data_IF_091152397866
#
_entry.id   IF_091152397866
#
_cell.length_a   1.000
_cell.length_b   1.000
_cell.length_c   1.000
_cell.angle_alpha   90.00
_cell.angle_beta   90.00
_cell.angle_gamma   90.00
#
_symmetry.space_group_name_H-M   'P 1'
#
loop_
_entity.id
_entity.type
_entity.pdbx_description
1 polymer ?
#
# COMPACT_ATOMS: atom_id res chain seq x y z
N UNK A 1 -23.20 -9.93 23.03
CA UNK A 1 -23.41 -11.43 22.33
C UNK A 1 -22.02 -11.08 21.21
N UNK A 2 -20.95 -11.32 21.66
CA UNK A 2 -19.99 -11.36 19.90
C UNK A 2 -19.93 -12.43 19.36
N UNK A 3 -20.53 -12.25 18.11
CA UNK A 3 -20.09 -13.03 17.06
C UNK A 3 -18.93 -13.19 16.85
N UNK A 4 -18.87 -15.11 16.22
CA UNK A 4 -17.41 -15.61 16.44
C UNK A 4 -16.95 -15.09 15.54
N UNK A 5 -15.69 -14.76 15.74
CA UNK A 5 -14.65 -14.52 14.80
C UNK A 5 -14.66 -15.70 13.73
N UNK A 6 -14.76 -15.05 12.40
CA UNK A 6 -14.67 -16.34 11.61
C UNK A 6 -15.83 -16.60 10.45
N UNK A 7 -16.87 -15.53 10.69
CA UNK A 7 -18.01 -16.12 9.32
C UNK A 7 -18.23 -14.48 9.44
N UNK A 8 -17.80 -14.05 7.84
CA UNK A 8 -18.00 -12.65 7.29
C UNK A 8 -19.55 -12.32 7.30
N UNK A 9 -20.16 -11.22 8.35
CA UNK A 9 -21.49 -11.31 8.35
C UNK A 9 -22.54 -11.15 7.36
N UNK A 10 -21.60 -10.89 6.29
CA UNK A 10 -22.67 -10.94 5.19
C UNK A 10 -21.56 -11.56 3.61
N UNK A 11 -22.14 -13.10 2.99
CA UNK A 11 -21.77 -12.87 1.69
C UNK A 11 -21.77 -12.30 0.79
N UNK A 12 -20.23 -11.76 0.22
CA UNK A 12 -20.62 -10.88 -0.48
C UNK A 12 -21.28 -12.47 -1.82
N UNK A 13 -22.37 -11.82 -2.44
CA UNK A 13 -22.58 -12.61 -3.64
C UNK A 13 -21.99 -11.94 -5.04
N UNK A 14 -22.57 -12.69 -5.77
CA UNK A 14 -22.11 -12.52 -7.73
C UNK A 14 -21.81 -11.56 -8.66
N UNK A 15 -20.41 -11.58 -8.79
CA UNK A 15 -20.11 -10.24 -9.50
C UNK A 15 -20.90 -9.56 -10.10
N UNK A 16 -21.28 -8.31 -10.51
CA UNK A 16 -22.47 -8.39 -12.06
C UNK A 16 -21.24 -7.19 -12.51
N UNK A 17 -20.75 -7.22 -13.72
CA UNK A 17 -20.71 -6.46 -14.78
C UNK A 17 -21.19 -5.13 -14.32
N UNK A 18 -20.60 -4.22 -14.77
CA UNK A 18 -20.76 -2.51 -14.31
C UNK A 18 -20.93 -1.94 -15.63
N UNK A 19 -21.89 -1.92 -16.27
CA UNK A 19 -22.04 -0.91 -17.07
C UNK A 19 -21.68 0.82 -17.20
N UNK A 20 -20.86 1.24 -15.79
CA UNK A 20 -20.03 2.44 -15.32
C UNK A 20 -18.87 2.63 -15.20
N UNK A 21 -18.28 1.60 -15.62
CA UNK A 21 -16.54 1.02 -15.41
C UNK A 21 -16.51 -0.14 -16.44
N UNK A 22 -17.02 0.60 -18.19
CA UNK A 22 -17.26 -0.08 -19.29
C UNK A 22 -15.44 -0.45 -19.48
N UNK A 23 -15.49 -1.68 -19.85
CA UNK A 23 -13.92 -2.31 -19.77
C UNK A 23 -14.74 -3.35 -21.34
N UNK A 24 -13.75 -2.63 -21.78
CA UNK A 24 -13.14 -3.28 -22.75
C UNK A 24 -11.96 -4.60 -22.46
N UNK A 25 -11.97 -5.56 -22.10
CA UNK A 25 -10.98 -6.81 -21.80
C UNK A 25 -10.68 -6.47 -23.46
N UNK A 26 -9.51 -6.27 -24.34
CA UNK A 26 -8.52 -6.86 -24.99
C UNK A 26 -8.32 -8.13 -24.62
N UNK A 27 -8.88 -9.15 -25.24
CA UNK A 27 -8.50 -10.36 -25.49
C UNK A 27 -6.90 -10.82 -25.40
N UNK A 28 -6.50 -10.81 -24.25
CA UNK A 28 -5.11 -10.89 -24.18
C UNK A 28 -4.20 -10.49 -22.82
N UNK A 29 -4.88 -9.72 -22.03
CA UNK A 29 -4.20 -9.34 -20.82
C UNK A 29 -4.36 -10.52 -19.35
N UNK A 30 -3.30 -11.44 -19.82
CA UNK A 30 -3.67 -12.77 -18.82
C UNK A 30 -2.60 -12.04 -17.44
N UNK A 31 -2.23 -11.01 -17.35
CA UNK A 31 -1.31 -10.79 -15.79
C UNK A 31 -2.55 -9.31 -15.31
N UNK A 32 -3.44 -9.40 -14.97
CA UNK A 32 -4.67 -8.54 -14.33
C UNK A 32 -4.46 -9.22 -12.92
N UNK A 33 -4.64 -8.01 -11.69
CA UNK A 33 -4.19 -8.24 -10.48
C UNK A 33 -5.62 -7.49 -9.98
N UNK A 34 -6.40 -8.48 -9.11
CA UNK A 34 -7.69 -8.19 -8.86
C UNK A 34 -7.41 -7.21 -7.64
N UNK A 35 -8.09 -5.90 -7.36
CA UNK A 35 -8.04 -4.95 -6.46
C UNK A 35 -9.36 -4.81 -5.97
N UNK A 36 -9.99 -5.04 -4.68
CA UNK A 36 -11.03 -4.27 -4.18
C UNK A 36 -11.19 -2.70 -3.85
N UNK A 37 -12.11 -2.46 -4.18
CA UNK A 37 -11.72 -0.60 -4.21
C UNK A 37 -13.43 0.16 -3.52
N UNK A 38 -13.15 1.06 -3.31
CA UNK A 38 -14.21 1.87 -3.46
C UNK A 38 -14.58 2.91 -4.41
N UNK A 39 -15.27 3.46 -4.66
CA UNK A 39 -15.42 4.49 -5.78
C UNK A 39 -16.05 5.52 -5.14
N UNK A 40 -15.15 7.10 -5.18
CA UNK A 40 -16.11 8.10 -4.64
C UNK A 40 -15.58 9.17 -5.66
N UNK A 41 -15.81 10.23 -5.65
CA UNK A 41 -16.04 11.55 -6.45
C UNK A 41 -15.47 13.02 -5.30
N UNK A 42 -14.57 12.57 -5.87
CA UNK A 42 -13.71 14.32 -5.50
C UNK A 42 -13.82 15.26 -6.21
N UNK A 43 -14.67 16.19 -5.74
CA UNK A 43 -15.35 17.14 -5.90
C UNK A 43 -15.75 17.04 -8.25
N UNK A 44 -16.46 15.63 -8.30
CA UNK A 44 -16.60 15.48 -9.56
C UNK A 44 -15.86 14.59 -10.33
N UNK A 45 -14.62 14.17 -9.58
CA UNK A 45 -13.74 13.37 -10.18
C UNK A 45 -13.89 12.10 -9.62
N UNK A 46 -13.76 11.24 -10.59
CA UNK A 46 -14.13 9.71 -10.02
C UNK A 46 -12.52 9.05 -9.60
N UNK A 47 -12.78 8.41 -8.05
CA UNK A 47 -11.30 8.41 -7.68
C UNK A 47 -11.53 6.77 -6.83
N UNK A 48 -10.25 6.30 -7.41
CA UNK A 48 -10.56 4.75 -5.98
C UNK A 48 -10.26 4.73 -4.93
N UNK A 49 -10.57 4.31 -3.96
CA UNK A 49 -9.54 4.67 -2.43
C UNK A 49 -9.69 2.58 -2.52
N UNK A 50 -8.68 2.32 -2.13
CA UNK A 50 -8.24 1.11 -1.80
C UNK A 50 -7.28 0.45 -0.73
N UNK A 51 -6.89 -0.62 -0.30
CA UNK A 51 -6.01 -1.15 0.81
C UNK A 51 -5.16 -2.08 0.25
N UNK A 52 -3.60 -2.06 -0.28
CA UNK A 52 -2.85 -2.60 -1.04
C UNK A 52 -2.41 -3.19 0.28
N UNK A 53 -1.18 -4.39 0.47
CA UNK A 53 -0.28 -4.53 1.02
C UNK A 53 0.59 -4.25 1.06
N UNK A 54 1.68 -3.67 1.61
CA UNK A 54 2.90 -2.88 1.70
C UNK A 54 4.00 -3.83 0.81
N UNK A 55 4.02 -5.11 0.39
CA UNK A 55 4.74 -5.59 -0.44
C UNK A 55 4.40 -5.25 -2.43
N UNK A 56 3.21 -5.71 -2.10
CA UNK A 56 2.36 -5.36 -3.39
C UNK A 56 2.40 -4.04 -4.07
N UNK A 57 1.97 -2.81 -2.86
CA UNK A 57 1.73 -1.64 -3.30
C UNK A 57 3.80 -1.13 -4.16
N UNK A 58 4.11 -1.41 -3.62
CA UNK A 58 5.76 -0.97 -4.53
C UNK A 58 6.05 -2.05 -5.70
N UNK A 59 5.35 -3.08 -5.96
CA UNK A 59 5.68 -3.47 -7.36
C UNK A 59 4.77 -3.22 -8.38
N UNK A 60 3.47 -2.60 -7.87
CA UNK A 60 2.39 -2.10 -8.71
C UNK A 60 2.72 -0.21 -8.93
N UNK A 61 3.65 0.27 -7.97
CA UNK A 61 4.02 1.86 -8.14
C UNK A 61 4.89 2.49 -8.74
N UNK A 62 4.85 3.46 -9.08
CA UNK A 62 6.49 4.12 -9.17
C UNK A 62 6.03 5.41 -9.26
N UNK A 63 7.09 6.30 -8.50
CA UNK A 63 7.27 8.10 -8.56
C UNK A 63 6.84 8.87 -10.07
N UNK A 64 5.61 9.88 -9.81
CA UNK A 64 5.18 10.36 -10.93
C UNK A 64 6.53 11.13 -11.61
N UNK A 65 7.01 10.40 -12.79
CA UNK A 65 8.36 10.87 -12.96
C UNK A 65 7.78 11.33 -14.77
N UNK A 66 8.00 12.60 -15.23
CA UNK A 66 8.31 13.21 -16.44
C UNK A 66 9.66 12.63 -17.43
N UNK A 67 9.80 11.84 -18.12
CA UNK A 67 11.12 10.76 -18.47
C UNK A 67 11.93 12.20 -20.06
N UNK A 68 10.68 13.23 -20.60
CA UNK A 68 11.31 14.13 -20.93
C UNK A 68 11.55 15.28 -20.09
N UNK A 69 10.51 15.54 -18.90
CA UNK A 69 10.73 16.74 -18.39
C UNK A 69 11.17 17.04 -17.22
N UNK A 70 11.58 15.81 -16.77
CA UNK A 70 11.86 15.71 -15.37
C UNK A 70 11.11 15.17 -14.66
N UNK A 71 10.61 15.47 -13.07
CA UNK A 71 10.53 15.19 -12.08
C UNK A 71 9.29 15.80 -11.62
N UNK A 72 7.80 15.20 -11.82
CA UNK A 72 6.51 15.74 -11.59
C UNK A 72 6.73 16.67 -10.52
N UNK A 73 7.40 17.84 -10.21
CA UNK A 73 6.97 18.84 -9.50
C UNK A 73 7.19 18.42 -8.08
N UNK A 74 7.71 16.93 -7.96
CA UNK A 74 8.18 16.25 -6.47
C UNK A 74 9.39 17.34 -5.75
N UNK A 75 9.11 17.31 -4.11
CA UNK A 75 10.58 17.89 -3.61
C UNK A 75 11.37 16.37 -3.89
N UNK A 76 12.75 16.81 -4.09
CA UNK A 76 13.87 16.01 -3.84
C UNK A 76 13.83 15.08 -2.70
N UNK A 77 13.65 13.85 -3.18
CA UNK A 77 13.68 12.75 -2.21
C UNK A 77 14.94 13.14 -0.66
N UNK A 78 14.55 13.38 0.66
CA UNK A 78 15.24 12.93 1.70
C UNK A 78 15.58 11.59 2.00
N UNK A 79 16.57 11.14 1.39
CA UNK A 79 17.11 9.85 2.61
C UNK A 79 17.12 9.74 3.80
N UNK A 80 17.45 11.05 4.53
CA UNK A 80 17.52 11.12 6.01
C UNK A 80 15.96 10.85 6.37
N UNK A 81 14.88 11.48 5.93
CA UNK A 81 13.18 11.31 6.03
C UNK A 81 12.88 10.15 5.71
N UNK A 82 13.05 9.40 4.85
CA UNK A 82 12.66 8.10 4.70
C UNK A 82 13.26 6.90 5.43
N UNK A 83 14.71 7.42 5.56
CA UNK A 83 14.79 5.99 6.74
C UNK A 83 14.25 5.99 7.97
N UNK A 84 13.74 7.15 8.87
CA UNK A 84 12.82 7.30 9.61
C UNK A 84 11.67 6.86 9.63
N UNK A 85 11.33 7.19 8.20
CA UNK A 85 9.87 6.43 7.90
C UNK A 85 9.83 4.70 8.09
N UNK A 86 11.05 4.41 7.42
CA UNK A 86 11.11 3.11 7.41
C UNK A 86 11.42 2.17 8.57
N UNK A 87 12.05 2.95 9.35
CA UNK A 87 12.05 2.20 11.07
C UNK A 87 10.46 2.07 11.63
N UNK A 88 9.70 3.65 11.29
CA UNK A 88 8.49 3.64 11.82
C UNK A 88 7.56 2.49 11.40
N UNK A 89 7.74 2.31 9.96
CA UNK A 89 6.75 1.02 9.14
C UNK A 89 7.21 0.04 9.33
N UNK A 90 8.65 -0.59 10.11
CA UNK A 90 9.18 -1.74 10.70
C UNK A 90 8.69 -2.16 12.29
N UNK A 91 8.60 -0.73 12.93
CA UNK A 91 7.89 -0.61 13.99
C UNK A 91 6.12 -1.37 13.68
N UNK A 92 5.83 -0.56 12.96
CA UNK A 92 4.25 -1.12 12.81
C UNK A 92 4.15 -2.46 12.22
N UNK A 93 4.79 -3.03 11.27
CA UNK A 93 5.04 -3.85 11.00
C UNK A 93 5.47 -5.21 12.13
N UNK A 94 5.86 -4.90 12.81
CA UNK A 94 5.90 -5.70 13.99
C UNK A 94 4.95 -5.80 15.14
N UNK A 95 4.26 -4.67 15.06
CA UNK A 95 3.40 -4.47 15.75
C UNK A 95 2.30 -5.21 15.22
N UNK A 96 1.68 -5.17 14.21
CA UNK A 96 0.97 -6.07 13.16
C UNK A 96 0.73 -7.05 13.27
N UNK A 97 1.99 -8.19 12.98
CA UNK A 97 2.47 -9.39 13.46
C UNK A 97 1.91 -9.90 14.66
N UNK A 98 1.86 -9.06 15.77
CA UNK A 98 1.73 -8.97 16.70
C UNK A 98 0.62 -9.24 17.27
N UNK A 99 -0.37 -8.19 16.75
CA UNK A 99 -1.87 -8.00 16.55
C UNK A 99 -2.27 -9.34 16.13
N UNK A 100 -2.18 -9.70 15.12
CA UNK A 100 -2.55 -10.74 14.40
C UNK A 100 -2.38 -12.30 15.04
N UNK A 101 -1.41 -12.17 16.03
CA UNK A 101 -1.05 -13.31 16.66
C UNK A 101 -2.23 -13.39 17.46
N UNK A 102 -2.62 -12.13 18.68
CA UNK A 102 -3.55 -12.06 19.12
C UNK A 102 -4.86 -12.55 18.67
N UNK A 103 -5.26 -11.35 17.52
CA UNK A 103 -6.35 -12.26 16.93
C UNK A 103 -6.92 -13.34 16.58
N UNK A 104 -5.44 -13.92 16.32
CA UNK A 104 -5.66 -15.93 15.62
C UNK A 104 -5.52 -16.29 17.28
N UNK A 105 -5.83 -16.26 18.08
CA UNK A 105 -5.26 -17.00 19.19
C UNK A 105 -4.12 -17.76 19.47
N UNK A 106 -2.74 -16.95 19.26
CA UNK A 106 -1.61 -17.35 18.82
C UNK A 106 -0.83 -16.99 20.23
N UNK A 107 0.16 -17.67 20.88
CA UNK A 107 0.72 -16.87 21.99
C UNK A 107 1.51 -16.19 21.52
N UNK A 108 1.77 -15.02 22.15
CA UNK A 108 2.61 -13.65 21.68
C UNK A 108 4.32 -14.23 22.42
N UNK A 109 5.03 -14.49 21.76
CA UNK A 109 6.48 -14.31 22.43
C UNK A 109 7.17 -13.41 23.07
N UNK A 110 7.79 -13.40 23.94
CA UNK A 110 8.48 -11.41 24.64
C UNK A 110 9.68 -11.28 23.78
N UNK A 111 9.94 -12.40 22.42
CA UNK A 111 10.63 -11.34 21.62
C UNK A 111 9.72 -10.73 20.80
N UNK A 112 9.05 -10.75 20.39
CA UNK A 112 8.32 -9.37 19.98
C UNK A 112 7.89 -7.97 20.83
N UNK A 113 8.09 -8.36 22.09
CA UNK A 113 8.70 -6.65 23.14
C UNK A 113 10.00 -6.32 22.97
N UNK A 114 10.55 -7.44 22.74
CA UNK A 114 12.03 -6.86 22.75
C UNK A 114 12.72 -6.57 21.10
N UNK A 115 12.21 -6.85 20.17
CA UNK A 115 12.00 -6.02 18.91
C UNK A 115 11.67 -4.83 18.96
N UNK A 116 10.29 -5.15 19.60
CA UNK A 116 9.70 -3.35 19.70
C UNK A 116 10.72 -1.95 20.58
N UNK A 117 10.79 -2.82 21.79
CA UNK A 117 12.13 -2.14 22.32
C UNK A 117 13.11 -1.56 21.68
N UNK A 118 14.19 -2.18 20.82
CA UNK A 118 14.93 -2.45 20.02
C UNK A 118 15.02 -1.16 18.70
N UNK A 119 13.70 -1.46 18.07
CA UNK A 119 13.02 -0.40 17.00
C UNK A 119 12.81 0.78 17.97
N UNK A 120 12.68 1.41 19.25
CA UNK A 120 11.96 2.07 20.09
C UNK A 120 10.26 1.86 19.99
N UNK A 121 9.87 1.76 21.44
CA UNK A 121 8.62 1.83 21.20
C UNK A 121 7.41 2.86 21.01
N UNK A 122 6.10 2.27 20.32
CA UNK A 122 5.20 3.70 19.99
C UNK A 122 4.04 3.14 20.38
N UNK A 123 2.74 3.83 20.98
CA UNK A 123 1.52 2.97 21.32
C UNK A 123 0.85 3.30 20.13
N UNK A 124 1.11 3.72 19.37
CA UNK A 124 -0.38 3.36 17.84
C UNK A 124 0.92 3.78 16.54
N UNK A 125 0.14 3.05 15.87
CA UNK A 125 1.05 3.46 14.14
C UNK A 125 0.24 3.19 13.20
N UNK A 126 0.29 4.92 12.37
CA UNK A 126 -0.84 5.20 11.23
C UNK A 126 0.46 5.94 10.27
N UNK A 127 -0.13 5.58 8.87
CA UNK A 127 0.60 6.01 7.56
C UNK A 127 -0.56 6.61 6.81
N UNK A 128 -0.65 7.87 6.78
CA UNK A 128 -1.41 8.91 5.76
C UNK A 128 -1.44 7.85 4.47
N UNK A 129 -2.75 8.09 4.17
CA UNK A 129 -3.55 7.90 2.56
C UNK A 129 -2.02 7.93 1.30
N UNK A 130 -1.50 7.46 0.07
CA UNK A 130 -0.78 7.40 -0.84
C UNK A 130 -1.44 8.21 -1.98
N UNK A 131 -1.21 8.98 -2.57
CA UNK A 131 -2.03 9.80 -3.71
C UNK A 131 -1.45 9.49 -4.96
N UNK A 132 -1.93 8.66 -5.78
CA UNK A 132 -1.23 8.24 -6.89
C UNK A 132 -2.49 8.86 -8.32
N UNK A 133 -1.82 8.06 -9.30
CA UNK A 133 -2.92 8.47 -10.89
C UNK A 133 -2.31 7.52 -11.59
N UNK A 134 -3.01 6.62 -11.87
CA UNK A 134 -3.46 5.62 -13.24
C UNK A 134 -3.49 6.65 -14.66
N UNK A 135 -2.36 7.13 -15.40
CA UNK A 135 -1.88 7.62 -16.82
C UNK A 135 -2.13 6.29 -17.54
N UNK A 136 -2.24 6.69 -19.05
CA UNK A 136 -3.09 6.05 -20.18
C UNK A 136 -4.84 5.29 -19.92
N UNK A 137 -5.16 5.77 -19.48
CA UNK A 137 -6.95 5.85 -18.89
C UNK A 137 -7.66 6.37 -19.12
N UNK A 138 -8.94 6.19 -19.84
CA UNK A 138 -9.99 7.18 -20.05
C UNK A 138 -9.78 8.32 -18.70
N UNK A 139 -10.10 9.52 -18.83
CA UNK A 139 -10.71 10.13 -17.45
C UNK A 139 -11.43 9.72 -16.54
N UNK A 140 -11.58 9.31 -15.27
CA UNK A 140 -12.90 8.39 -14.77
C UNK A 140 -12.70 6.40 -15.31
N UNK A 141 -11.47 6.24 -15.79
CA UNK A 141 -11.33 5.32 -15.39
C UNK A 141 -12.13 4.22 -16.35
N UNK A 142 -13.26 4.82 -17.32
CA UNK A 142 -14.16 4.24 -17.97
C UNK A 142 -14.45 4.67 -19.44
N UNK A 143 -14.86 3.54 -20.44
CA UNK A 143 -14.65 3.69 -21.71
C UNK A 143 -13.75 2.83 -22.38
N UNK A 144 -13.26 3.27 -23.64
CA UNK A 144 -11.97 2.32 -24.53
C UNK A 144 -10.87 2.73 -24.09
N UNK A 145 -10.32 1.77 -23.72
CA UNK A 145 -9.61 1.31 -22.97
C UNK A 145 -9.22 2.15 -21.13
N UNK A 146 -10.33 1.64 -20.75
CA UNK A 146 -10.52 2.03 -19.28
C UNK A 146 -10.05 0.55 -18.24
N UNK A 147 -10.52 0.96 -17.34
CA UNK A 147 -10.01 -0.32 -15.94
C UNK A 147 -11.47 -0.76 -16.27
N UNK A 148 -11.13 -2.37 -16.04
CA UNK A 148 -12.14 -3.10 -16.08
C UNK A 148 -12.46 -3.45 -14.24
N UNK A 149 -13.57 -3.74 -14.38
CA UNK A 149 -14.27 -4.09 -12.89
C UNK A 149 -15.11 -4.78 -12.59
N UNK A 150 -16.00 -4.95 -11.56
CA UNK A 150 -17.23 -5.59 -11.17
C UNK A 150 -17.68 -5.19 -10.02
N UNK A 151 -19.22 -4.89 -9.83
CA UNK A 151 -19.80 -4.41 -8.46
C UNK A 151 -19.94 -5.76 -7.65
N UNK A 152 -19.56 -5.88 -6.36
CA UNK A 152 -19.84 -6.43 -5.26
C UNK A 152 -20.87 -6.02 -4.86
N UNK A 153 -21.96 -6.92 -4.62
CA UNK A 153 -22.97 -7.01 -3.77
C UNK A 153 -23.22 -7.53 -2.36
N UNK A 154 -23.72 -7.27 -1.37
CA UNK A 154 -24.74 -7.94 -0.33
C UNK A 154 -25.75 -8.66 -0.57
N UNK A 155 -26.34 -9.45 0.01
CA UNK A 155 -27.42 -10.42 0.04
C UNK A 155 -28.46 -9.43 -0.41
N UNK A 156 -28.27 -8.43 0.06
CA UNK A 156 -29.79 -7.80 -0.07
C UNK A 156 -29.82 -6.61 -1.38
N UNK A 157 -29.02 -7.15 -2.12
CA UNK A 157 -28.55 -5.81 -3.76
C UNK A 157 -27.76 -4.89 -3.24
N UNK A 158 -27.13 -4.45 -1.80
CA UNK A 158 -26.37 -3.26 -1.70
C UNK A 158 -25.22 -3.20 -2.35
N UNK A 159 -24.64 -2.37 -2.77
CA UNK A 159 -23.12 -2.44 -3.13
C UNK A 159 -22.36 -2.24 -2.09
N UNK A 160 -21.55 -3.38 -1.92
CA UNK A 160 -20.83 -3.25 -1.18
C UNK A 160 -19.39 -2.97 -1.60
N UNK A 161 -18.62 -3.13 -2.41
CA UNK A 161 -17.43 -2.19 -3.30
C UNK A 161 -17.67 -2.55 -4.66
N UNK A 162 -16.31 -2.26 -5.03
CA UNK A 162 -16.30 -2.84 -6.36
C UNK A 162 -15.12 -3.69 -6.72
N UNK A 163 -14.58 -4.56 -7.23
CA UNK A 163 -13.06 -5.66 -7.75
C UNK A 163 -13.36 -4.81 -9.08
N UNK A 164 -11.87 -4.07 -9.19
CA UNK A 164 -11.50 -3.89 -10.33
C UNK A 164 -9.94 -4.64 -11.06
N UNK A 165 -9.92 -4.75 -11.84
CA UNK A 165 -8.43 -5.36 -12.28
C UNK A 165 -7.64 -4.45 -13.04
N UNK A 166 -6.06 -4.40 -12.57
CA UNK A 166 -5.43 -3.89 -12.66
C UNK A 166 -4.18 -4.81 -13.18
N UNK A 167 -4.14 -4.46 -15.02
CA UNK A 167 -3.05 -5.18 -15.94
C UNK A 167 -1.73 -4.72 -15.45
N UNK A 168 -0.55 -4.89 -15.59
CA UNK A 168 0.65 -4.74 -15.59
C UNK A 168 1.17 -3.12 -15.98
N UNK A 169 0.72 -2.69 -16.97
CA UNK A 169 0.09 -1.13 -17.62
C UNK A 169 -0.15 -0.35 -16.97
N UNK A 170 -0.70 -1.00 -15.99
CA UNK A 170 -2.12 -0.05 -15.05
C UNK A 170 -1.00 0.91 -13.85
N UNK A 171 0.31 1.26 -13.71
CA UNK A 171 0.93 1.73 -13.03
C UNK A 171 0.64 2.64 -12.08
N UNK A 172 0.64 2.52 -10.60
CA UNK A 172 -0.12 3.78 -9.51
C UNK A 172 1.18 4.74 -9.50
N UNK A 173 1.04 5.70 -10.40
CA UNK A 173 2.68 6.76 -10.28
C UNK A 173 1.77 7.90 -9.00
N UNK A 174 3.38 7.56 -7.97
CA UNK A 174 2.41 8.34 -6.93
C UNK A 174 2.84 9.58 -6.97
N UNK A 175 1.59 10.55 -6.78
CA UNK A 175 1.86 12.18 -6.41
C UNK A 175 1.65 12.50 -5.55
N UNK A 176 1.48 12.23 -4.23
CA UNK A 176 2.03 12.50 -3.27
C UNK A 176 2.51 10.88 -2.10
N UNK A 177 3.30 11.15 -1.38
CA UNK A 177 3.75 10.14 -0.51
C UNK A 177 4.80 9.31 -1.45
N UNK A 178 5.80 10.05 -2.01
CA UNK A 178 7.05 9.19 -2.41
C UNK A 178 8.04 9.01 -1.25
N UNK A 179 8.04 9.61 -0.29
CA UNK A 179 9.08 9.72 1.06
C UNK A 179 8.11 8.13 1.65
N UNK A 180 7.02 7.92 1.49
CA UNK A 180 6.57 6.51 2.58
C UNK A 180 6.67 5.27 1.74
N UNK A 181 6.03 5.60 0.20
CA UNK A 181 6.83 4.24 -0.93
C UNK A 181 8.14 4.07 -0.64
N UNK A 182 9.33 4.98 -0.77
CA UNK A 182 10.72 4.90 -0.28
C UNK A 182 10.96 4.18 0.75
N UNK A 183 10.14 4.85 1.80
CA UNK A 183 10.68 3.90 2.96
C UNK A 183 9.59 2.67 3.41
N UNK A 184 8.74 2.24 3.00
CA UNK A 184 8.16 0.92 3.11
C UNK A 184 9.25 0.33 1.96
N UNK A 185 9.87 0.33 0.54
CA UNK A 185 10.67 -0.05 0.35
C UNK A 185 12.35 -0.13 0.68
N UNK A 186 12.49 0.92 1.46
CA UNK A 186 13.91 0.29 2.89
C UNK A 186 13.71 -0.68 3.60
N UNK A 187 11.86 -0.48 4.34
CA UNK A 187 11.44 -1.24 5.48
C UNK A 187 11.74 -2.95 4.45
N UNK A 188 11.36 -3.00 3.64
CA UNK A 188 11.08 -4.34 3.11
C UNK A 188 12.32 -4.94 2.51
N UNK A 189 13.20 -4.16 1.75
CA UNK A 189 14.78 -4.80 1.75
C UNK A 189 15.23 -5.31 3.38
N UNK A 190 15.03 -4.78 3.98
CA UNK A 190 15.58 -4.90 5.55
C UNK A 190 15.02 -6.10 5.86
N UNK A 191 13.68 -6.24 5.64
CA UNK A 191 13.00 -7.74 6.23
C UNK A 191 13.80 -8.44 5.33
N UNK A 192 13.72 -8.60 4.07
CA UNK A 192 14.42 -9.74 3.03
C UNK A 192 15.34 -10.24 3.40
N UNK A 193 16.64 -9.14 3.54
CA UNK A 193 17.91 -9.52 3.52
C UNK A 193 18.36 -9.78 5.02
N UNK A 194 17.21 -9.82 6.43
CA UNK A 194 17.47 -10.10 7.52
C UNK A 194 17.00 -11.85 7.46
N UNK A 195 15.97 -11.45 6.62
CA UNK A 195 15.50 -13.48 6.27
C UNK A 195 16.42 -14.42 6.06
N UNK A 196 16.96 -13.34 4.25
CA UNK A 196 17.91 -14.57 3.70
C UNK A 196 19.18 -14.87 4.49
N UNK A 197 20.25 -13.51 4.98
CA UNK A 197 20.82 -13.90 5.62
C UNK A 197 21.32 -14.46 7.44
N UNK A 198 19.84 -14.61 7.88
CA UNK A 198 20.06 -14.70 9.51
C UNK A 198 20.82 -13.30 9.83
N UNK A 199 21.07 -12.28 9.46
CA UNK A 199 21.77 -11.17 10.00
C UNK A 199 21.43 -9.81 9.80
N UNK A 200 21.55 -8.91 10.45
CA UNK A 200 21.10 -7.59 10.97
C UNK A 200 22.07 -6.84 9.60
N UNK A 201 21.67 -6.35 8.37
CA UNK A 201 22.18 -5.09 7.65
C UNK A 201 23.47 -4.24 8.36
N UNK A 202 24.66 -4.41 7.76
CA UNK A 202 25.97 -3.77 8.45
C UNK A 202 25.81 -2.46 7.55
N UNK A 203 26.90 -2.35 7.82
CA UNK A 203 27.34 -0.25 7.71
C UNK A 203 27.19 -0.58 6.54
N UNK A 204 26.86 0.25 5.52
CA UNK A 204 26.28 0.88 4.58
C UNK A 204 25.06 0.32 3.73
N UNK A 205 24.38 -0.41 4.54
CA UNK A 205 22.69 -0.76 4.14
C UNK A 205 22.59 1.03 4.17
N UNK A 206 21.46 0.69 3.56
CA UNK A 206 20.28 2.20 3.85
C UNK A 206 19.44 2.18 5.08
N UNK A 207 19.31 0.68 5.73
CA UNK A 207 18.58 1.00 6.80
C UNK A 207 19.24 -0.24 7.42
N UNK A 208 20.05 -0.07 9.19
CA UNK A 208 20.70 -0.86 9.60
C UNK A 208 20.47 -0.80 11.58
N UNK A 209 20.23 -2.01 11.95
CA UNK A 209 20.27 -2.13 13.15
C UNK A 209 21.16 -2.82 13.74
N UNK A 210 21.63 -3.15 14.74
CA UNK A 210 22.56 -3.76 15.58
C UNK A 210 23.48 -4.18 14.60
N UNK A 211 23.97 -3.22 13.42
CA UNK A 211 25.43 -3.21 12.80
C UNK A 211 25.75 -4.68 12.14
N UNK A 212 25.56 -5.60 11.56
CA UNK A 212 25.56 -6.94 11.35
C UNK A 212 25.92 -7.57 12.14
N UNK A 213 25.35 -7.76 13.23
CA UNK A 213 25.25 -8.85 14.11
C UNK A 213 24.22 -9.84 13.62
N UNK A 214 24.32 -11.26 14.44
CA UNK A 214 23.55 -12.74 13.88
C UNK A 214 21.97 -11.85 14.54
N UNK A 215 21.00 -12.38 13.92
CA UNK A 215 20.19 -12.49 14.54
C UNK A 215 19.76 -13.61 15.64
N UNK A 216 19.41 -12.94 16.76
CA UNK A 216 18.96 -14.25 17.33
C UNK A 216 17.35 -15.34 17.25
N UNK A 217 17.62 -16.72 17.33
CA UNK A 217 16.75 -17.16 16.61
C UNK A 217 15.02 -16.73 16.90
N UNK A 218 15.11 -16.38 18.37
CA UNK A 218 13.92 -15.54 19.12
C UNK A 218 13.60 -14.79 18.02
N UNK A 219 14.10 -13.64 17.73
CA UNK A 219 14.30 -12.22 17.15
C UNK A 219 13.73 -12.86 15.52
N UNK A 220 14.16 -14.23 14.86
CA UNK A 220 14.03 -14.30 13.55
C UNK A 220 12.72 -14.54 13.32
N UNK A 221 11.64 -15.33 13.87
CA UNK A 221 10.79 -15.57 14.21
C UNK A 221 10.07 -14.32 14.06
N UNK A 222 9.97 -13.08 14.81
CA UNK A 222 9.26 -11.75 14.81
C UNK A 222 9.54 -11.15 12.92
N UNK A 223 10.93 -10.96 12.76
CA UNK A 223 10.88 -10.41 11.80
C UNK A 223 10.28 -11.10 10.48
N UNK A 224 10.28 -12.66 10.40
CA UNK A 224 9.65 -13.68 9.38
C UNK A 224 8.36 -13.27 9.48
N UNK A 225 7.16 -12.90 10.80
CA UNK A 225 6.34 -12.45 10.64
C UNK A 225 5.79 -11.28 10.23
N UNK A 226 6.53 -9.83 10.49
CA UNK A 226 6.44 -9.34 10.15
C UNK A 226 6.58 -8.81 8.20
N UNK A 227 7.29 -9.68 8.28
CA UNK A 227 8.00 -9.92 6.72
C UNK A 227 5.95 -10.50 5.98
N UNK A 228 5.57 -11.44 6.78
CA UNK A 228 4.50 -11.97 5.99
C UNK A 228 3.09 -11.14 6.73
N UNK A 229 3.50 -10.13 7.25
CA UNK A 229 2.52 -9.30 7.86
C UNK A 229 2.46 -7.98 6.33
N UNK A 230 3.63 -7.74 5.85
CA UNK A 230 3.88 -6.64 5.19
C UNK A 230 3.26 -7.05 3.94
N UNK A 231 2.99 -8.94 3.33
CA UNK A 231 2.72 -9.50 2.44
C UNK A 231 0.77 -9.76 2.25
N UNK A 232 0.16 -9.71 3.44
CA UNK A 232 -0.72 -9.98 3.72
C UNK A 232 -1.82 -9.14 4.47
N UNK A 233 -1.64 -8.78 5.66
CA UNK A 233 -2.27 -7.71 7.01
C UNK A 233 -2.11 -6.66 6.79
N UNK A 234 -0.81 -5.97 6.68
CA UNK A 234 -0.52 -5.16 6.87
C UNK A 234 -0.59 -4.42 5.40
N UNK A 235 -1.58 -3.19 5.43
CA UNK A 235 -1.97 -2.20 3.82
C UNK A 235 -1.55 -0.73 4.29
N UNK A 236 -1.38 -0.21 2.90
CA UNK A 236 -1.31 0.66 2.60
C UNK A 236 -2.77 1.48 2.29
N UNK A 237 -3.25 2.36 2.83
CA UNK A 237 -4.46 2.95 1.77
C UNK A 237 -3.81 3.85 0.74
N UNK A 238 -4.55 3.71 -0.11
CA UNK A 238 -4.59 4.38 -1.84
C UNK A 238 -5.26 5.35 -2.13
N UNK A 239 -5.30 6.30 -2.40
CA UNK A 239 -6.41 7.10 -3.20
C UNK A 239 -5.62 7.56 -4.74
N UNK A 240 -6.45 6.88 -5.78
CA UNK A 240 -6.24 6.55 -7.15
C UNK A 240 -7.07 7.58 -7.49
N UNK A 241 -6.68 8.83 -8.48
CA UNK A 241 -7.16 9.44 -9.63
C UNK A 241 -6.60 8.45 -10.87
N UNK A 242 -7.56 8.94 -11.83
CA UNK A 242 -7.75 8.28 -13.15
C UNK A 242 -7.48 9.00 -14.31
N UNK A 243 -6.40 8.76 -15.31
CA UNK A 243 -6.58 9.90 -16.42
C UNK A 243 -5.82 11.20 -16.44
N UNK A 244 -5.35 11.13 -15.39
CA UNK A 244 -4.98 12.47 -14.91
C UNK A 244 -3.18 12.89 -15.92
N UNK A 245 -3.68 14.14 -16.93
CA UNK A 245 -2.22 14.34 -17.46
C UNK A 245 -1.18 14.98 -16.62
N UNK A 246 -0.06 15.34 -16.87
CA UNK A 246 1.11 15.87 -16.39
C UNK A 246 0.63 17.08 -15.44
N UNK A 247 -0.22 17.67 -15.87
CA UNK A 247 0.12 19.36 -15.60
C UNK A 247 -1.21 19.60 -15.00
N UNK A 248 -2.47 18.19 -14.53
CA UNK A 248 -3.21 17.67 -13.65
C UNK A 248 -2.39 17.43 -12.40
N UNK A 249 -1.25 16.43 -12.30
CA UNK A 249 -0.43 15.66 -11.46
C UNK A 249 -0.12 16.68 -10.44
N UNK A 250 0.38 17.91 -11.68
CA UNK A 250 1.51 18.88 -10.82
C UNK A 250 0.76 19.91 -10.01
N UNK A 251 -0.41 20.04 -10.74
CA UNK A 251 -1.58 20.98 -9.55
C UNK A 251 -2.11 20.27 -8.50
N UNK A 252 -2.15 18.76 -8.54
CA UNK A 252 -2.91 18.06 -7.46
C UNK A 252 -1.42 18.04 -6.59
N UNK A 253 -0.56 17.94 -6.86
CA UNK A 253 0.62 18.23 -5.93
C UNK A 253 0.83 19.30 -5.48
N UNK A 254 0.72 20.43 -6.01
CA UNK A 254 0.83 21.81 -5.43
C UNK A 254 -0.41 21.67 -4.19
N UNK A 255 -1.91 21.27 -4.81
CA UNK A 255 -2.92 21.90 -3.89
C UNK A 255 -2.70 21.30 -2.67
N UNK A 256 -2.44 19.54 -2.72
CA UNK A 256 -1.93 19.08 -1.47
C UNK A 256 -1.56 19.44 -0.53
N UNK A 257 -0.10 19.97 -1.12
CA UNK A 257 1.43 20.78 0.13
C UNK A 257 0.72 21.98 0.09
N UNK A 258 -0.02 22.91 -0.35
CA UNK A 258 -0.24 24.39 -0.22
C UNK A 258 -1.32 24.22 1.09
N UNK A 259 -2.69 23.71 0.61
CA UNK A 259 -3.67 23.66 1.44
C UNK A 259 -3.83 23.19 2.82
N UNK A 260 -2.88 22.03 2.66
CA UNK A 260 -2.63 21.45 4.23
C UNK A 260 -1.34 21.83 5.01
N UNK A 261 -0.90 23.04 4.49
CA UNK A 261 -0.17 24.33 5.93
C UNK A 261 -1.00 25.24 6.29
N UNK A 262 -2.18 25.25 6.10
CA UNK A 262 -2.87 26.74 6.62
C UNK A 262 -3.87 26.54 7.23
N UNK A 263 -3.78 25.37 8.35
CA UNK A 263 -4.55 24.92 9.75
C UNK A 263 -3.42 25.15 10.98
#
# INVERSE_FOLDING_TARGET
MYSKVGELPIPLQTAKELDTLDVLVEEGDVNETPFNVFIGHNLGHRVFTMQVPFRKFYDISDVANDREAGPVAQRALDPGHAKKLAVYMLKGLVSAAKLKRVATGKDVPEAFDHVLKLLGEQPYFSIQPIVCNIRNVPPGGSGQGGIRGIRLETKNDETACFRVFLAERHILWVIDGQHRRFGADLAMQFLEQVRQTGKYPGRGAALHIEKGQQVPEEDMLVWNEAYDAARSYATLTVEVHLGLGIDQERQLFHDLNRLGKKV
#
